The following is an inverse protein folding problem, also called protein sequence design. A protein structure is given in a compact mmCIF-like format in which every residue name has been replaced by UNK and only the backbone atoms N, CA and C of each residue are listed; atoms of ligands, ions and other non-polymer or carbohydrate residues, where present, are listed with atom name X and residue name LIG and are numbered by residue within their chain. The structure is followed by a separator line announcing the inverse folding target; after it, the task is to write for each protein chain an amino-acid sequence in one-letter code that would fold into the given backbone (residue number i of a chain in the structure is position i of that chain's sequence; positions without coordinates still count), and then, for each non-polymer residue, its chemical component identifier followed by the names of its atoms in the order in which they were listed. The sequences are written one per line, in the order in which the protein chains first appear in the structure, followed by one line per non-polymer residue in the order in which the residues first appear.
data_IF_179594161400
#
_entry.id   IF_179594161400
#
_cell.length_a   1.000
_cell.length_b   1.000
_cell.length_c   1.000
_cell.angle_alpha   90.00
_cell.angle_beta   90.00
_cell.angle_gamma   90.00
#
_symmetry.space_group_name_H-M   'P 1'
#
loop_
_entity.id
_entity.type
_entity.pdbx_description
1 polymer ?
#
# COMPACT_ATOMS: atom_id res chain seq x y z
N UNK A 1 24.91 -1.22 -23.88
CA UNK A 1 25.07 -1.79 -22.97
C UNK A 1 23.52 -2.32 -22.45
N UNK A 2 22.51 -1.38 -22.85
CA UNK A 2 21.15 -1.34 -22.56
C UNK A 2 20.21 -2.53 -23.66
N UNK A 3 21.11 -2.66 -24.69
CA UNK A 3 19.90 -3.20 -25.89
C UNK A 3 20.37 -4.39 -26.07
N UNK A 4 21.45 -4.98 -25.29
CA UNK A 4 21.59 -6.84 -25.51
C UNK A 4 20.75 -7.40 -24.11
N UNK A 5 20.26 -6.63 -23.31
CA UNK A 5 19.54 -7.21 -21.59
C UNK A 5 18.50 -7.53 -22.08
N UNK A 6 17.54 -7.00 -23.42
CA UNK A 6 16.17 -7.25 -23.79
C UNK A 6 15.90 -8.18 -24.98
N UNK A 7 16.98 -8.77 -25.45
CA UNK A 7 17.09 -9.86 -26.26
C UNK A 7 17.13 -11.15 -25.60
N UNK A 8 16.14 -11.88 -26.42
CA UNK A 8 16.30 -13.42 -26.01
C UNK A 8 17.37 -14.61 -26.27
N UNK A 9 18.67 -13.78 -26.04
CA UNK A 9 19.93 -14.74 -25.86
C UNK A 9 20.23 -15.61 -24.71
N UNK A 10 20.97 -16.04 -25.27
CA UNK A 10 21.97 -16.81 -24.01
C UNK A 10 22.40 -16.14 -22.57
N UNK A 11 23.03 -15.00 -22.90
CA UNK A 11 23.72 -14.44 -21.82
C UNK A 11 22.39 -13.85 -21.42
N UNK A 12 20.79 -13.20 -21.32
CA UNK A 12 19.58 -12.87 -20.98
C UNK A 12 19.28 -14.07 -20.21
N UNK A 13 19.80 -15.96 -20.91
CA UNK A 13 18.86 -16.42 -19.74
C UNK A 13 19.70 -16.80 -18.54
N UNK A 14 21.15 -16.96 -18.83
CA UNK A 14 22.23 -17.05 -17.94
C UNK A 14 22.02 -16.27 -16.77
N UNK A 15 21.67 -14.71 -17.31
CA UNK A 15 21.81 -13.64 -16.27
C UNK A 15 20.18 -14.49 -15.32
N UNK A 16 19.26 -14.39 -15.79
CA UNK A 16 18.04 -14.72 -15.46
C UNK A 16 18.57 -16.39 -14.53
N UNK A 17 18.90 -17.49 -15.25
CA UNK A 17 19.11 -18.45 -13.94
C UNK A 17 20.28 -18.47 -12.74
N UNK A 18 20.97 -17.23 -13.39
CA UNK A 18 22.11 -16.87 -11.53
C UNK A 18 20.83 -16.28 -10.89
N UNK A 19 20.55 -15.01 -11.16
CA UNK A 19 19.38 -14.05 -10.61
C UNK A 19 18.19 -15.13 -9.88
N UNK A 20 17.90 -16.26 -10.45
CA UNK A 20 16.89 -17.14 -9.68
C UNK A 20 17.43 -18.00 -8.80
N UNK A 21 18.65 -18.47 -8.83
CA UNK A 21 19.62 -19.28 -7.98
C UNK A 21 19.75 -18.33 -6.88
N UNK A 22 19.73 -17.11 -6.95
CA UNK A 22 20.18 -15.95 -5.65
C UNK A 22 19.25 -15.58 -5.15
N UNK A 23 17.88 -16.04 -5.85
CA UNK A 23 16.53 -14.99 -5.34
C UNK A 23 16.05 -16.94 -4.10
N UNK A 24 16.16 -18.07 -4.78
CA UNK A 24 15.51 -18.95 -3.97
C UNK A 24 15.81 -18.33 -2.59
N UNK A 25 15.16 -18.80 -1.70
CA UNK A 25 15.25 -18.96 0.16
C UNK A 25 15.35 -20.23 0.25
N UNK A 26 16.46 -20.52 0.50
CA UNK A 26 16.66 -22.21 0.80
C UNK A 26 16.40 -22.38 2.40
N UNK A 27 16.65 -21.71 3.35
CA UNK A 27 16.77 -21.80 4.80
C UNK A 27 15.91 -20.20 5.52
N UNK A 28 14.98 -20.46 6.29
CA UNK A 28 15.05 -19.47 7.21
C UNK A 28 14.54 -19.46 8.68
N UNK A 29 15.39 -18.72 9.88
CA UNK A 29 15.19 -18.79 11.00
C UNK A 29 13.66 -18.34 11.69
N UNK A 30 12.84 -18.99 12.49
CA UNK A 30 11.54 -18.95 13.40
C UNK A 30 11.59 -18.05 14.03
N UNK A 31 11.16 -17.44 14.28
CA UNK A 31 10.63 -16.40 15.80
C UNK A 31 11.39 -17.33 16.96
N UNK A 32 11.35 -18.51 16.51
CA UNK A 32 11.49 -19.40 17.71
C UNK A 32 13.45 -20.04 18.19
N UNK A 33 14.09 -19.04 16.92
CA UNK A 33 15.06 -19.53 16.43
C UNK A 33 15.63 -21.01 15.94
N UNK A 34 14.34 -21.67 15.51
CA UNK A 34 14.44 -22.98 14.53
C UNK A 34 14.69 -22.49 13.22
N UNK A 35 16.05 -23.41 12.42
CA UNK A 35 16.43 -22.86 11.27
C UNK A 35 15.26 -23.89 10.43
N UNK A 36 14.54 -23.41 9.44
CA UNK A 36 13.67 -23.85 8.83
C UNK A 36 14.19 -24.47 7.36
N UNK A 37 14.23 -25.37 6.66
CA UNK A 37 15.05 -25.50 5.49
C UNK A 37 14.51 -26.86 4.03
N UNK A 38 13.20 -27.00 5.30
CA UNK A 38 12.28 -27.96 3.76
C UNK A 38 11.45 -26.61 3.46
N UNK A 39 11.34 -26.86 2.02
CA UNK A 39 10.11 -25.72 0.91
C UNK A 39 9.00 -25.81 1.79
N UNK A 40 8.38 -27.24 2.61
CA UNK A 40 6.59 -26.66 3.09
C UNK A 40 7.18 -25.54 4.24
N UNK A 41 8.12 -26.00 4.75
CA UNK A 41 8.64 -24.99 6.42
C UNK A 41 8.76 -23.83 6.33
N UNK A 42 9.46 -23.28 5.02
CA UNK A 42 9.67 -22.21 4.99
C UNK A 42 8.17 -21.69 4.24
N UNK A 43 7.96 -21.81 3.72
CA UNK A 43 6.65 -21.55 3.02
C UNK A 43 5.18 -21.15 4.01
N UNK A 44 5.30 -21.90 5.16
CA UNK A 44 4.61 -22.04 6.38
C UNK A 44 4.91 -20.82 7.38
N UNK A 45 6.13 -20.53 7.84
CA UNK A 45 7.43 -19.65 8.21
C UNK A 45 6.45 -18.37 7.73
N UNK A 46 6.79 -18.00 6.18
CA UNK A 46 6.12 -17.20 5.49
C UNK A 46 4.52 -16.99 5.87
N UNK A 47 3.44 -17.77 5.47
CA UNK A 47 1.86 -17.44 5.96
C UNK A 47 1.76 -17.19 6.90
N UNK A 48 2.81 -17.47 8.49
CA UNK A 48 2.14 -17.83 9.78
C UNK A 48 2.79 -16.26 10.17
N UNK A 49 3.82 -15.89 9.89
CA UNK A 49 4.41 -14.51 9.86
C UNK A 49 3.13 -13.50 9.23
N UNK A 50 2.80 -13.52 7.66
CA UNK A 50 1.79 -12.75 7.23
C UNK A 50 0.90 -12.55 7.94
N UNK A 51 0.36 -14.07 8.01
CA UNK A 51 -1.24 -13.94 8.88
C UNK A 51 -1.25 -13.32 10.19
N UNK A 52 0.15 -13.21 11.27
CA UNK A 52 -0.11 -12.72 12.38
C UNK A 52 0.47 -11.18 12.21
N UNK A 53 0.99 -10.70 11.36
CA UNK A 53 0.87 -9.81 10.77
C UNK A 53 -0.16 -8.32 10.25
N UNK A 54 -0.66 -9.09 9.39
CA UNK A 54 -1.64 -8.91 8.55
C UNK A 54 -2.97 -9.06 8.71
N UNK A 55 -2.99 -10.33 9.58
CA UNK A 55 -4.48 -11.27 10.11
C UNK A 55 -4.01 -10.68 11.43
N UNK A 56 -5.46 -11.24 12.13
CA UNK A 56 -5.61 -10.65 13.92
C UNK A 56 -6.93 -10.28 14.08
N UNK A 57 -7.29 -10.62 15.12
CA UNK A 57 -9.31 -9.60 15.59
C UNK A 57 -8.86 -8.10 15.73
N UNK A 58 -9.56 -8.14 14.57
CA UNK A 58 -9.54 -6.21 14.91
C UNK A 58 -10.60 -5.88 16.17
N UNK A 59 -9.74 -5.58 16.96
CA UNK A 59 -10.49 -5.19 17.80
C UNK A 59 -11.64 -3.90 17.93
N UNK A 60 -12.88 -4.50 17.75
CA UNK A 60 -13.94 -3.78 17.93
C UNK A 60 -14.10 -3.02 19.09
N UNK A 61 -13.03 -2.34 19.50
CA UNK A 61 -13.28 -1.78 20.99
C UNK A 61 -14.12 -0.56 20.99
N UNK A 62 -15.38 -0.20 20.70
CA UNK A 62 -16.43 1.09 20.95
C UNK A 62 -15.63 1.86 21.45
N UNK A 63 -14.44 2.72 21.01
CA UNK A 63 -13.58 3.85 21.15
C UNK A 63 -14.59 4.85 21.47
N UNK A 64 -15.31 5.28 22.30
CA UNK A 64 -15.89 6.73 23.43
C UNK A 64 -15.19 7.83 22.52
N UNK A 65 -15.72 8.63 21.40
CA UNK A 65 -15.22 9.37 20.79
C UNK A 65 -14.84 10.80 21.72
N UNK A 66 -15.67 11.07 22.85
CA UNK A 66 -15.31 12.02 23.61
C UNK A 66 -14.30 12.09 24.72
N UNK A 67 -13.64 10.95 24.47
CA UNK A 67 -12.40 10.68 24.99
C UNK A 67 -11.70 11.24 24.34
N UNK A 68 -10.87 11.13 23.17
CA UNK A 68 -10.31 11.40 22.01
C UNK A 68 -10.41 12.87 21.65
N UNK A 69 -11.42 13.56 21.85
CA UNK A 69 -11.86 14.90 21.56
C UNK A 69 -11.05 15.61 22.39
N UNK A 70 -10.47 15.94 23.43
CA UNK A 70 -9.40 16.75 23.89
C UNK A 70 -7.64 16.81 23.32
N UNK A 71 -7.42 15.60 22.89
CA UNK A 71 -6.50 15.57 21.98
C UNK A 71 -6.27 15.35 21.05
N UNK A 72 -8.11 16.00 19.58
CA UNK A 72 -7.97 15.70 18.53
C UNK A 72 -7.88 17.04 18.41
N UNK A 73 -6.54 17.65 17.42
CA UNK A 73 -6.29 18.68 16.83
C UNK A 73 -7.33 19.52 16.22
N UNK A 74 -8.03 18.93 15.71
CA UNK A 74 -9.20 19.75 14.54
C UNK A 74 -10.15 18.45 15.00
N UNK A 75 -11.24 19.11 14.72
CA UNK A 75 -12.59 18.34 15.28
C UNK A 75 -13.79 19.00 13.96
N UNK A 76 -14.05 18.48 13.13
CA UNK A 76 -14.48 18.61 11.67
C UNK A 76 -15.35 19.35 11.80
N UNK A 77 -16.31 20.46 11.06
CA UNK A 77 -17.49 20.92 11.05
C UNK A 77 -17.98 20.36 10.26
N UNK A 78 -19.46 20.80 10.75
CA UNK A 78 -20.44 19.77 10.13
C UNK A 78 -20.91 19.99 8.38
N UNK A 79 -20.24 21.14 8.19
CA UNK A 79 -19.98 21.18 6.50
C UNK A 79 -19.42 20.42 6.28
N UNK A 80 -17.26 20.40 7.15
CA UNK A 80 -16.62 19.61 5.98
C UNK A 80 -17.00 18.01 6.40
N UNK A 81 -17.99 17.43 7.16
CA UNK A 81 -18.58 16.53 7.33
C UNK A 81 -19.62 15.56 6.46
N UNK A 82 -19.99 17.02 6.50
CA UNK A 82 -21.03 16.70 5.54
C UNK A 82 -20.56 16.62 3.71
N UNK A 83 -19.41 17.12 3.72
CA UNK A 83 -18.74 17.10 2.66
C UNK A 83 -18.10 15.12 1.79
N UNK A 84 -17.71 14.89 3.14
CA UNK A 84 -16.80 13.48 3.24
C UNK A 84 -17.47 12.46 3.18
N UNK A 85 -19.53 12.40 3.86
CA UNK A 85 -20.32 11.75 3.71
C UNK A 85 -20.94 11.70 1.87
N UNK A 86 -20.54 12.67 1.67
CA UNK A 86 -21.41 12.91 -0.26
C UNK A 86 -21.10 11.83 -0.70
N UNK A 87 -22.24 11.32 -1.49
CA UNK A 87 -22.18 10.06 -2.74
C UNK A 87 -21.35 10.81 -3.55
N UNK A 88 -20.57 9.13 -3.76
CA UNK A 88 -19.44 9.57 -5.27
C UNK A 88 -20.20 9.58 -6.25
N UNK A 89 -19.63 10.43 -7.59
CA UNK A 89 -19.92 10.98 -8.44
C UNK A 89 -19.48 9.81 -9.77
N UNK A 90 -19.95 9.38 -10.84
CA UNK A 90 -19.47 8.80 -11.87
C UNK A 90 -17.83 9.39 -12.42
N UNK A 91 -17.99 11.12 -12.16
CA UNK A 91 -16.71 11.67 -12.63
C UNK A 91 -15.50 11.50 -11.66
N UNK A 92 -15.93 11.06 -10.12
CA UNK A 92 -14.84 11.04 -9.44
C UNK A 92 -13.74 9.49 -9.85
N UNK A 93 -14.88 8.44 -10.07
CA UNK A 93 -14.43 7.21 -10.40
C UNK A 93 -13.38 7.08 -11.60
N UNK A 94 -14.56 8.03 -12.63
CA UNK A 94 -13.28 8.55 -14.01
C UNK A 94 -11.97 8.32 -13.88
N UNK A 95 -11.73 10.03 -12.88
CA UNK A 95 -10.25 10.95 -12.22
C UNK A 95 -9.65 9.22 -11.55
N UNK A 96 -10.03 9.07 -10.89
CA UNK A 96 -9.45 7.55 -9.83
C UNK A 96 -8.72 6.67 -10.88
N UNK A 97 -9.47 6.34 -11.59
CA UNK A 97 -8.82 5.31 -12.81
C UNK A 97 -7.81 6.13 -13.58
N UNK A 98 -7.81 7.34 -14.17
CA UNK A 98 -6.94 7.66 -14.56
C UNK A 98 -5.84 8.66 -13.67
N UNK A 99 -6.07 8.58 -13.16
CA UNK A 99 -5.14 9.26 -11.67
C UNK A 99 -3.98 8.06 -11.30
N UNK A 100 -4.37 6.65 -11.95
CA UNK A 100 -3.82 5.41 -11.45
C UNK A 100 -2.42 5.33 -12.04
N UNK A 101 -1.33 5.31 -11.60
CA UNK A 101 -0.13 5.20 -12.65
C UNK A 101 -0.16 3.78 -13.90
N UNK A 102 0.58 3.30 -14.56
CA UNK A 102 0.35 2.71 -15.87
C UNK A 102 1.26 1.88 -15.91
N UNK A 103 1.96 1.66 -15.47
CA UNK A 103 3.69 1.03 -15.59
C UNK A 103 4.07 0.54 -14.15
N UNK A 104 2.88 -0.33 -13.60
CA UNK A 104 2.19 -1.00 -12.20
C UNK A 104 1.79 -2.68 -12.52
N UNK A 105 2.51 -3.51 -12.26
CA UNK A 105 2.23 -4.84 -12.61
C UNK A 105 1.13 -5.29 -11.89
N UNK A 106 0.26 -5.96 -13.29
CA UNK A 106 -1.17 -6.34 -12.38
C UNK A 106 -1.37 -7.17 -11.17
N UNK A 107 -2.55 -7.29 -10.75
CA UNK A 107 -2.23 -8.30 -9.93
C UNK A 107 -2.87 -9.93 -10.15
N UNK A 108 -3.50 -10.73 -9.23
CA UNK A 108 -3.30 -12.20 -9.55
C UNK A 108 -4.52 -12.08 -10.78
N UNK A 109 -5.26 -11.19 -11.15
CA UNK A 109 -6.09 -10.94 -12.19
C UNK A 109 -5.84 -10.55 -13.35
N UNK A 110 -4.37 -10.59 -13.57
CA UNK A 110 -3.64 -10.03 -14.68
C UNK A 110 -3.94 -8.73 -15.45
N UNK A 111 -4.77 -7.73 -15.05
CA UNK A 111 -4.94 -6.53 -15.46
C UNK A 111 -4.63 -5.63 -14.72
N UNK A 112 -3.66 -4.65 -15.65
CA UNK A 112 -2.93 -3.33 -15.39
C UNK A 112 -4.22 -1.99 -15.56
N UNK A 113 -3.39 -1.06 -15.00
CA UNK A 113 -3.93 -0.04 -14.69
C UNK A 113 -4.29 0.88 -16.21
N UNK A 114 -3.22 0.17 -17.41
CA UNK A 114 -3.17 0.43 -18.74
C UNK A 114 -4.00 0.17 -19.47
N UNK A 115 -4.58 -1.27 -19.22
CA UNK A 115 -5.35 -2.21 -19.25
C UNK A 115 -6.47 -1.23 -19.45
N UNK A 116 -7.49 -1.02 -18.37
CA UNK A 116 -8.30 -0.05 -17.55
C UNK A 116 -8.68 1.20 -18.64
N UNK A 117 -7.42 1.47 -18.66
CA UNK A 117 -7.69 2.57 -19.77
C UNK A 117 -7.64 3.07 -20.99
N UNK A 118 -7.12 2.10 -21.80
CA UNK A 118 -7.14 1.65 -22.84
C UNK A 118 -8.38 0.80 -23.29
N UNK A 119 -9.31 0.17 -22.78
CA UNK A 119 -10.41 0.04 -22.45
C UNK A 119 -11.74 0.60 -21.96
N UNK A 120 -11.49 1.77 -21.36
CA UNK A 120 -12.49 2.38 -20.98
C UNK A 120 -14.00 2.61 -21.25
N UNK A 121 -13.85 2.83 -22.90
CA UNK A 121 -14.97 3.48 -23.19
C UNK A 121 -15.95 1.89 -23.69
N UNK A 122 -15.17 0.99 -23.08
CA UNK A 122 -16.00 -0.66 -23.47
C UNK A 122 -16.42 -0.90 -21.91
N UNK A 123 -15.36 -0.97 -20.97
CA UNK A 123 -15.62 -1.66 -19.34
C UNK A 123 -16.11 -0.38 -18.50
N UNK A 124 -16.12 0.72 -18.21
CA UNK A 124 -16.34 2.07 -17.61
C UNK A 124 -17.72 2.13 -17.11
N UNK A 125 -18.65 1.20 -17.78
CA UNK A 125 -19.92 0.99 -17.33
C UNK A 125 -20.03 0.24 -15.85
N UNK A 126 -19.71 -1.07 -15.73
CA UNK A 126 -19.07 -2.03 -14.88
C UNK A 126 -18.76 -1.60 -13.96
N UNK A 127 -17.12 -1.07 -14.09
CA UNK A 127 -16.23 -0.64 -13.42
C UNK A 127 -16.98 0.50 -12.27
N UNK A 128 -17.59 1.06 -12.97
CA UNK A 128 -18.44 2.20 -12.07
C UNK A 128 -19.47 1.50 -11.08
N UNK A 129 -20.30 0.94 -11.93
CA UNK A 129 -21.24 0.25 -11.00
C UNK A 129 -20.88 -0.30 -9.77
N UNK A 130 -19.47 -1.48 -10.09
CA UNK A 130 -19.00 -1.81 -8.73
C UNK A 130 -18.55 -0.76 -7.33
N UNK A 131 -17.45 -0.06 -8.23
CA UNK A 131 -16.86 1.23 -7.56
C UNK A 131 -18.12 1.82 -6.46
N UNK A 132 -19.25 2.17 -7.19
CA UNK A 132 -20.59 3.19 -6.26
C UNK A 132 -20.90 1.82 -5.85
N UNK A 133 -21.03 1.04 -5.97
CA UNK A 133 -21.49 0.16 -5.44
C UNK A 133 -21.06 -0.48 -3.62
N UNK A 134 -19.34 -0.38 -3.68
CA UNK A 134 -18.93 -0.15 -2.68
C UNK A 134 -19.15 0.76 -1.90
N UNK A 135 -19.37 1.93 -2.38
CA UNK A 135 -19.51 2.88 -1.40
C UNK A 135 -20.82 3.25 -0.99
N UNK A 136 -21.87 2.46 -1.81
CA UNK A 136 -23.56 2.40 -1.08
C UNK A 136 -23.72 1.31 -0.21
N UNK A 137 -23.23 0.01 -0.51
CA UNK A 137 -23.08 -1.03 0.67
C UNK A 137 -22.00 -1.44 1.97
N UNK A 138 -21.11 -1.10 1.13
CA UNK A 138 -19.81 -1.27 1.81
C UNK A 138 -19.51 -2.54 1.97
N UNK A 139 -19.86 -3.54 0.85
CA UNK A 139 -19.02 -4.31 0.39
C UNK A 139 -18.35 -4.78 -0.53
N UNK A 140 -16.95 -5.66 -0.77
CA UNK A 140 -16.15 -5.68 -1.92
C UNK A 140 -16.13 -7.38 -1.50
N UNK A 141 -16.40 -7.67 -3.17
CA UNK A 141 -15.75 -9.07 -3.71
C UNK A 141 -14.36 -9.14 -2.82
N UNK A 142 -14.26 -11.07 -2.75
CA UNK A 142 -13.18 -11.30 -2.19
C UNK A 142 -11.92 -11.55 -3.02
N UNK A 143 -12.27 -11.66 -4.42
CA UNK A 143 -11.15 -11.48 -5.33
C UNK A 143 -10.86 -10.52 -5.72
N UNK A 144 -11.62 -9.40 -5.63
CA UNK A 144 -11.05 -7.94 -5.34
C UNK A 144 -10.04 -7.33 -4.39
N UNK A 145 -10.59 -8.11 -3.17
CA UNK A 145 -9.61 -7.56 -2.15
C UNK A 145 -8.53 -8.73 -1.56
N UNK A 146 -8.50 -9.96 -2.92
CA UNK A 146 -7.06 -10.33 -2.61
C UNK A 146 -6.01 -9.88 -3.19
N UNK A 147 -5.22 -9.76 -2.58
CA UNK A 147 -3.65 -9.64 -2.78
C UNK A 147 -2.59 -10.25 -2.98
N UNK A 148 -1.97 -10.27 -4.15
CA UNK A 148 -0.52 -10.81 -3.90
C UNK A 148 0.61 -10.04 -3.49
N UNK A 149 1.31 -10.82 -2.46
CA UNK A 149 2.26 -10.15 -2.03
C UNK A 149 3.96 -10.73 -2.54
N UNK A 150 4.54 -9.38 -3.15
CA UNK A 150 5.91 -10.09 -3.56
C UNK A 150 6.93 -9.66 -2.37
N UNK A 151 8.02 -10.68 -2.13
CA UNK A 151 8.86 -10.77 -1.10
C UNK A 151 9.96 -10.29 -1.89
N UNK A 152 10.68 -8.76 -0.82
CA UNK A 152 11.81 -8.26 -1.81
C UNK A 152 13.29 -8.73 -0.62
N UNK A 153 14.10 -8.89 -0.66
CA UNK A 153 14.68 -9.03 0.39
C UNK A 153 15.58 -7.69 1.25
N UNK A 154 15.73 -7.22 1.92
CA UNK A 154 16.21 -5.95 2.76
C UNK A 154 17.20 -5.93 3.01
N UNK A 155 17.89 -7.30 3.51
CA UNK A 155 18.99 -7.47 3.63
C UNK A 155 19.88 -8.79 2.52
N UNK A 156 21.25 -9.28 2.68
CA UNK A 156 22.24 -10.17 1.81
C UNK A 156 23.02 -10.66 2.69
N UNK A 157 22.98 -11.79 3.35
CA UNK A 157 22.14 -13.00 2.93
C UNK A 157 20.65 -12.58 3.56
N UNK A 158 19.34 -12.92 3.45
CA UNK A 158 18.32 -12.86 4.50
C UNK A 158 18.27 -13.84 5.23
N UNK A 159 18.18 -13.77 6.36
CA UNK A 159 17.78 -14.58 7.99
C UNK A 159 16.70 -14.96 7.98
N UNK A 160 15.73 -14.32 8.39
CA UNK A 160 14.49 -14.64 9.23
C UNK A 160 13.35 -13.86 7.80
N UNK A 161 12.27 -13.98 8.02
CA UNK A 161 11.12 -13.36 7.35
C UNK A 161 11.10 -12.07 7.41
N UNK A 162 11.22 -11.65 8.47
CA UNK A 162 11.10 -10.28 8.33
C UNK A 162 12.25 -9.04 8.03
N UNK A 163 13.22 -10.08 7.51
CA UNK A 163 14.25 -9.27 6.45
C UNK A 163 13.78 -9.64 5.06
N UNK A 164 12.60 -9.40 4.50
CA UNK A 164 11.89 -9.45 3.44
C UNK A 164 11.15 -8.32 3.43
N UNK A 165 10.81 -7.13 2.52
CA UNK A 165 9.97 -6.18 2.27
C UNK A 165 9.43 -6.92 1.49
N UNK A 166 7.93 -7.10 2.28
CA UNK A 166 6.28 -7.12 1.34
C UNK A 166 6.20 -6.06 0.34
N UNK A 167 5.64 -6.44 -1.06
CA UNK A 167 5.16 -5.35 -2.24
C UNK A 167 3.52 -6.08 -2.23
N UNK A 168 2.56 -4.85 -1.80
CA UNK A 168 1.33 -5.93 -2.19
C UNK A 168 0.90 -5.21 -3.69
N UNK A 169 0.46 -5.87 -4.49
CA UNK A 169 -0.20 -6.11 -6.21
C UNK A 169 -1.54 -6.18 -5.67
N UNK A 170 -2.09 -4.97 -5.64
CA UNK A 170 -3.87 -5.12 -5.73
C UNK A 170 -4.34 -4.70 -6.64
N UNK A 171 -5.57 -4.96 -6.64
CA UNK A 171 -6.19 -5.26 -7.84
C UNK A 171 -6.65 -3.74 -8.25
N UNK A 172 -6.80 -3.11 -9.55
CA UNK A 172 -7.16 -1.99 -9.61
C UNK A 172 -8.45 -1.58 -9.50
N UNK A 173 -9.17 -1.84 -8.98
CA UNK A 173 -10.65 -1.71 -9.18
C UNK A 173 -10.47 -1.28 -7.38
N UNK A 174 -9.98 -2.03 -6.27
CA UNK A 174 -9.34 -1.43 -5.03
C UNK A 174 -8.66 -0.61 -5.18
N UNK A 175 -7.59 -0.32 -5.69
CA UNK A 175 -6.48 1.14 -5.93
C UNK A 175 -7.79 2.71 -6.23
N UNK A 176 -8.47 2.14 -7.07
CA UNK A 176 -9.31 3.50 -7.17
C UNK A 176 -10.44 3.33 -6.44
N UNK A 177 -10.80 2.56 -5.51
CA UNK A 177 -11.97 2.81 -4.43
C UNK A 177 -10.92 3.65 -3.28
N UNK A 178 -9.25 3.18 -2.94
CA UNK A 178 -8.90 3.83 -1.63
C UNK A 178 -8.38 4.83 -2.30
N UNK A 179 -8.20 5.14 -3.68
CA UNK A 179 -7.82 6.29 -4.25
C UNK A 179 -8.79 7.60 -4.43
N UNK A 180 -10.02 7.15 -4.18
CA UNK A 180 -11.57 8.05 -4.20
C UNK A 180 -11.52 8.43 -2.65
N UNK A 181 -11.28 7.26 -1.81
CA UNK A 181 -11.06 7.71 -0.26
C UNK A 181 -9.87 9.10 0.06
N UNK A 182 -8.72 8.61 -0.84
CA UNK A 182 -7.55 9.81 -0.45
C UNK A 182 -8.26 11.06 -1.10
N UNK A 183 -8.78 11.27 -2.23
CA UNK A 183 -9.46 12.66 -2.72
C UNK A 183 -10.40 12.81 -2.16
N UNK A 184 -11.40 12.23 -1.44
CA UNK A 184 -12.13 12.88 0.03
C UNK A 184 -11.37 13.25 1.31
N UNK A 185 -10.34 12.84 1.58
CA UNK A 185 -10.30 13.31 2.91
C UNK A 185 -8.71 14.42 2.74
N UNK A 186 -8.32 14.27 1.81
CA UNK A 186 -7.08 15.31 1.12
C UNK A 186 -7.00 16.16 1.53
N UNK A 187 -8.11 17.05 1.02
CA UNK A 187 -8.50 19.02 1.24
C UNK A 187 -8.45 19.05 2.68
N UNK A 188 -8.89 18.31 3.42
CA UNK A 188 -8.73 18.12 5.20
C UNK A 188 -7.59 18.05 6.04
N UNK A 189 -6.50 16.88 5.42
CA UNK A 189 -5.46 16.65 5.79
C UNK A 189 -4.61 17.65 6.63
N UNK A 190 -4.37 18.98 6.31
CA UNK A 190 -3.66 20.00 6.75
C UNK A 190 -4.19 20.90 8.28
N UNK A 191 -5.65 20.48 8.29
CA UNK A 191 -6.22 20.25 9.58
C UNK A 191 -6.16 19.75 10.54
N UNK A 192 -6.41 18.48 10.14
CA UNK A 192 -6.25 16.69 10.75
C UNK A 192 -4.95 16.35 11.61
N UNK A 193 -3.94 16.87 10.85
CA UNK A 193 -2.56 16.48 10.83
C UNK A 193 -1.24 17.34 11.00
N UNK A 194 -0.39 16.75 12.37
CA UNK A 194 0.62 17.82 12.73
C UNK A 194 1.35 18.47 12.05
N UNK A 195 1.66 19.65 11.94
CA UNK A 195 2.75 20.31 11.18
C UNK A 195 3.95 19.45 11.34
N UNK A 196 4.61 18.80 12.48
CA UNK A 196 5.54 17.82 12.21
C UNK A 196 5.51 15.82 11.48
N UNK A 197 4.22 16.36 11.01
CA UNK A 197 3.97 14.96 10.08
C UNK A 197 4.06 15.37 8.73
N UNK A 198 5.63 15.03 7.95
CA UNK A 198 5.81 15.28 6.74
C UNK A 198 6.10 14.78 5.98
N UNK A 199 5.54 13.05 6.30
CA UNK A 199 5.88 12.12 5.25
C UNK A 199 4.17 11.85 4.52
N UNK A 200 4.17 11.98 3.62
CA UNK A 200 3.15 11.47 2.70
C UNK A 200 1.86 12.16 2.45
N UNK A 201 2.12 13.36 3.09
CA UNK A 201 1.50 14.43 2.88
C UNK A 201 2.10 15.83 1.82
N UNK A 202 1.36 16.04 0.48
CA UNK A 202 1.23 17.06 -0.41
C UNK A 202 1.99 18.34 -0.31
N UNK A 203 3.24 18.57 -0.09
CA UNK A 203 3.67 19.80 -0.10
C UNK A 203 4.51 19.75 1.05
N UNK A 204 4.61 19.29 1.88
CA UNK A 204 5.83 18.61 2.82
C UNK A 204 6.46 17.80 2.93
N UNK A 205 7.59 18.44 3.45
CA UNK A 205 9.08 17.34 3.26
C UNK A 205 9.65 16.37 4.19
N UNK A 206 10.25 15.81 4.16
CA UNK A 206 11.02 14.95 5.08
C UNK A 206 12.31 15.96 5.64
N UNK A 207 12.76 16.33 4.73
CA UNK A 207 13.70 17.66 5.28
C UNK A 207 13.82 17.97 5.86
N UNK A 208 12.31 19.14 6.29
CA UNK A 208 11.94 19.99 7.35
C UNK A 208 12.40 19.03 8.85
N UNK A 209 11.39 18.44 8.41
CA UNK A 209 11.81 17.53 10.36
C UNK A 209 13.47 17.13 10.74
N UNK A 210 14.40 16.93 9.42
CA UNK A 210 15.83 16.71 9.70
C UNK A 210 15.86 18.64 9.86
N UNK A 211 15.85 19.56 9.80
CA UNK A 211 16.15 20.85 10.09
C UNK A 211 15.65 21.36 11.35
N UNK A 212 14.12 21.07 11.82
CA UNK A 212 13.71 21.01 12.91
C UNK A 212 14.46 20.07 14.09
N UNK A 213 14.35 19.18 13.67
CA UNK A 213 15.21 18.31 14.77
C UNK A 213 16.72 19.16 15.10
N UNK A 214 17.78 19.56 13.88
CA UNK A 214 18.82 20.29 14.28
C UNK A 214 18.11 21.43 15.52
N UNK A 215 17.45 22.52 14.86
CA UNK A 215 17.13 23.38 15.91
C UNK A 215 16.89 23.33 16.97
N UNK A 216 15.81 22.29 17.35
CA UNK A 216 15.91 21.42 19.26
C UNK A 216 16.99 20.96 19.41
N UNK A 217 17.73 20.30 19.09
CA UNK A 217 19.12 19.97 19.13
C UNK A 217 20.37 21.47 19.72
N UNK A 218 20.51 22.03 18.88
CA UNK A 218 21.35 23.65 19.24
C UNK A 218 20.67 24.08 20.39
N UNK A 219 19.21 24.43 20.46
CA UNK A 219 18.88 25.31 21.51
C UNK A 219 19.17 24.38 22.96
N UNK A 220 18.45 23.42 22.97
CA UNK A 220 19.40 22.48 23.85
C UNK A 220 20.51 22.56 24.52
N UNK A 221 21.73 23.31 23.87
CA UNK A 221 22.88 22.93 24.31
C UNK A 221 23.44 24.53 24.68
N UNK A 222 22.09 25.69 24.82
CA UNK A 222 22.30 26.53 25.42
C UNK A 222 21.29 26.86 26.56
N UNK A 223 21.30 25.89 27.44
CA UNK A 223 20.93 25.69 28.86
C UNK A 223 21.53 25.31 29.12
#
# INVERSE_FOLDING_TARGET
MAQEGDQCTRVFFQKIAKRRASKCIFHITSYEGRVCIDDQEVIDEFVEYYQRLLGGERWSSYMDIRFLRPWARYILIAEEASQLVMPITRGEVTVAYFDIVEDKSPSLDGYSASFYKATWLIISEEVTIAVMGFFKYGRILKQVNTTLLALIPKVQPPVTVADFRSISYCNVLYKAITKIIVQKLRPLLDRMISSTQNAFIPGRSISENILLAQELFRDYNQQ
#
